data_IF_250640277572
#
_entry.id   IF_250640277572
#
_cell.length_a   1.000
_cell.length_b   1.000
_cell.length_c   1.000
_cell.angle_alpha   90.00
_cell.angle_beta   90.00
_cell.angle_gamma   90.00
#
_symmetry.space_group_name_H-M   'P 1'
#
loop_
_entity.id
_entity.type
_entity.pdbx_description
1 polymer ?
#
# COMPACT_ATOMS: atom_id res chain seq x y z
N UNK A 1 11.64 3.49 -17.76
CA UNK A 1 10.61 2.53 -16.56
C UNK A 1 11.15 3.45 -15.21
N UNK A 2 10.06 3.64 -13.84
CA UNK A 2 9.96 4.77 -12.85
C UNK A 2 11.44 3.68 -12.08
N UNK A 3 12.40 5.15 -11.14
CA UNK A 3 12.88 4.47 -10.42
C UNK A 3 12.95 5.64 -9.36
N UNK A 4 13.04 4.42 -8.02
CA UNK A 4 12.14 5.01 -6.76
C UNK A 4 13.43 5.31 -6.18
N UNK A 5 14.19 5.99 -5.26
CA UNK A 5 15.12 6.61 -4.20
C UNK A 5 14.26 6.57 -2.78
N UNK A 6 15.14 6.73 -1.81
CA UNK A 6 14.49 6.67 -0.41
C UNK A 6 15.92 6.24 0.50
N UNK A 7 15.35 5.55 1.50
CA UNK A 7 15.98 4.82 3.13
C UNK A 7 16.09 3.35 2.78
N UNK A 8 17.03 3.17 3.16
CA UNK A 8 17.60 1.81 3.27
C UNK A 8 16.71 1.26 4.14
N UNK A 9 15.64 -0.42 3.77
CA UNK A 9 15.19 -0.64 4.32
C UNK A 9 16.10 -1.30 5.50
N UNK A 10 15.80 -1.42 6.91
CA UNK A 10 16.92 -2.16 7.83
C UNK A 10 15.97 -3.01 8.75
N UNK A 11 14.72 -3.25 8.54
CA UNK A 11 13.70 -3.72 9.02
C UNK A 11 14.05 -5.08 9.94
N UNK A 12 14.80 -6.21 8.96
CA UNK A 12 15.01 -7.53 9.19
C UNK A 12 15.98 -7.53 10.82
N UNK A 13 16.65 -6.40 10.79
CA UNK A 13 17.80 -6.53 12.47
C UNK A 13 16.21 -6.83 13.74
N UNK A 14 15.16 -6.14 13.31
CA UNK A 14 14.65 -5.50 14.46
C UNK A 14 13.33 -7.02 14.31
N UNK A 15 13.45 -7.51 13.13
CA UNK A 15 11.95 -8.83 12.95
C UNK A 15 13.07 -9.95 13.62
N UNK A 16 14.45 -10.07 13.77
CA UNK A 16 15.37 -10.96 13.99
C UNK A 16 15.27 -10.97 15.29
N UNK A 17 15.04 -10.30 16.22
CA UNK A 17 15.01 -9.95 17.72
C UNK A 17 13.77 -10.95 18.22
N UNK A 18 12.71 -11.29 17.25
CA UNK A 18 11.23 -12.20 17.11
C UNK A 18 11.45 -13.53 17.50
N UNK A 19 10.37 -14.20 18.05
CA UNK A 19 10.39 -15.54 17.71
C UNK A 19 9.02 -15.31 16.35
N UNK A 20 9.69 -16.08 15.44
CA UNK A 20 8.07 -15.84 14.49
C UNK A 20 7.98 -17.72 14.01
N UNK A 21 6.47 -17.76 13.95
CA UNK A 21 6.18 -19.57 13.23
C UNK A 21 6.28 -18.83 12.09
N UNK A 22 6.61 -20.64 11.26
CA UNK A 22 6.62 -20.49 9.94
C UNK A 22 5.58 -20.25 8.92
N UNK A 23 5.50 -19.53 7.84
CA UNK A 23 4.01 -19.23 7.29
C UNK A 23 3.85 -20.62 6.79
N UNK A 24 2.52 -21.07 6.77
CA UNK A 24 2.23 -22.62 6.03
C UNK A 24 1.43 -22.39 4.86
N UNK A 25 1.09 -21.30 4.33
CA UNK A 25 0.17 -20.67 3.22
C UNK A 25 1.21 -19.02 2.48
N UNK A 26 1.27 -19.09 1.55
CA UNK A 26 1.98 -17.86 0.68
C UNK A 26 0.83 -16.75 1.47
N UNK A 27 1.37 -15.88 1.60
CA UNK A 27 0.62 -14.49 1.78
C UNK A 27 0.82 -12.87 1.08
N UNK A 28 0.04 -12.79 0.47
CA UNK A 28 -0.13 -11.16 -0.41
C UNK A 28 -0.43 -10.46 -0.14
N UNK A 29 0.26 -9.35 0.23
CA UNK A 29 -0.12 -8.25 0.60
C UNK A 29 -0.12 -7.25 -0.56
N UNK A 30 -1.42 -7.22 -1.39
CA UNK A 30 -1.90 -6.56 -2.40
C UNK A 30 -2.40 -5.56 -2.08
N UNK A 31 -2.52 -4.25 -2.71
CA UNK A 31 -2.49 -2.95 -2.35
C UNK A 31 -2.61 -2.13 -3.69
N UNK A 32 -3.28 -0.71 -3.74
CA UNK A 32 -3.50 0.41 -4.35
C UNK A 32 -2.09 0.90 -3.92
N UNK A 33 -1.66 1.40 -5.16
CA UNK A 33 -0.22 2.10 -4.86
C UNK A 33 -0.49 3.32 -4.16
N UNK A 34 0.28 3.39 -3.36
CA UNK A 34 0.47 4.73 -2.65
C UNK A 34 -0.83 4.65 -1.03
N UNK A 35 -1.57 3.39 -1.11
CA UNK A 35 -2.27 2.93 -0.16
C UNK A 35 -2.11 2.41 1.27
N UNK A 36 -0.56 2.74 1.23
CA UNK A 36 0.34 2.86 2.49
C UNK A 36 1.09 1.16 2.67
N UNK A 37 1.67 0.95 1.81
CA UNK A 37 2.04 -0.95 1.48
C UNK A 37 3.39 -1.05 2.42
N UNK A 38 3.92 0.07 2.66
CA UNK A 38 4.71 -0.44 3.74
C UNK A 38 4.68 -0.76 4.75
N UNK A 39 3.52 0.39 5.36
CA UNK A 39 3.22 0.13 6.54
C UNK A 39 2.77 -1.60 6.89
N UNK A 40 1.53 -1.64 5.79
CA UNK A 40 1.17 -3.35 6.15
C UNK A 40 2.26 -4.00 6.04
N UNK A 41 3.26 -3.93 5.12
CA UNK A 41 4.26 -5.18 5.36
C UNK A 41 5.28 -5.01 6.13
N UNK A 42 5.38 -4.05 6.65
CA UNK A 42 5.91 -3.63 7.68
C UNK A 42 5.66 -4.41 9.46
N UNK A 43 4.59 -4.11 9.27
CA UNK A 43 3.62 -4.52 10.56
C UNK A 43 4.03 -6.67 10.13
N UNK A 44 3.28 -6.91 8.57
CA UNK A 44 2.97 -8.21 8.91
C UNK A 44 4.71 -8.55 8.84
N UNK A 45 5.77 -8.29 8.35
CA UNK A 45 7.35 -8.97 8.59
C UNK A 45 7.49 -8.82 10.15
N UNK A 46 7.21 -8.16 10.99
CA UNK A 46 7.48 -8.11 12.00
C UNK A 46 6.36 -9.62 13.02
N UNK A 47 6.12 -10.86 12.22
CA UNK A 47 5.27 -12.08 12.64
C UNK A 47 5.61 -12.89 11.45
N UNK A 48 6.71 -13.23 10.88
CA UNK A 48 7.14 -13.83 9.66
C UNK A 48 8.48 -14.23 9.97
N UNK A 49 9.11 -15.32 9.38
CA UNK A 49 10.37 -15.39 9.55
C UNK A 49 10.83 -14.82 8.50
N UNK A 50 12.27 -14.55 9.27
CA UNK A 50 13.24 -13.15 7.70
C UNK A 50 13.68 -13.64 6.21
N UNK A 51 13.71 -15.16 6.07
CA UNK A 51 13.97 -16.20 5.49
C UNK A 51 12.91 -16.32 4.74
N UNK A 52 11.24 -16.06 5.16
CA UNK A 52 9.98 -16.09 4.24
C UNK A 52 10.07 -14.39 3.44
N UNK A 53 10.79 -14.12 4.02
CA UNK A 53 10.27 -12.40 3.25
C UNK A 53 10.45 -12.63 1.83
N UNK A 54 9.26 -12.10 0.65
CA UNK A 54 10.12 -12.08 -0.78
C UNK A 54 10.40 -10.37 -0.64
N UNK A 55 11.87 -10.49 -0.65
CA UNK A 55 11.96 -8.67 -1.09
C UNK A 55 12.83 -8.19 -1.69
N UNK A 56 12.30 -8.88 -2.72
CA UNK A 56 13.25 -8.14 -4.50
C UNK A 56 12.53 -6.97 -5.04
N UNK A 57 11.34 -6.72 -4.92
CA UNK A 57 10.42 -6.01 -5.49
C UNK A 57 9.23 -5.79 -5.05
N UNK A 58 8.58 -5.05 -5.30
CA UNK A 58 7.19 -5.38 -4.96
C UNK A 58 6.39 -5.57 -6.20
N UNK A 59 5.44 -7.21 -6.13
CA UNK A 59 5.20 -7.53 -7.65
C UNK A 59 3.96 -6.86 -8.76
N UNK A 60 4.46 -6.72 -9.70
CA UNK A 60 3.71 -5.92 -10.36
C UNK A 60 3.53 -6.81 -12.03
N UNK A 61 2.33 -6.47 -12.90
CA UNK A 61 1.87 -6.99 -13.63
C UNK A 61 3.57 -7.47 -14.78
N UNK A 62 4.12 -6.10 -15.19
CA UNK A 62 5.26 -5.97 -15.61
C UNK A 62 6.42 -7.10 -15.59
N UNK A 63 6.58 -7.08 -14.06
CA UNK A 63 8.15 -8.16 -13.37
C UNK A 63 6.86 -9.18 -13.11
N UNK A 64 5.41 -10.11 -12.49
CA UNK A 64 5.51 -10.89 -12.08
C UNK A 64 6.05 -12.43 -12.46
N UNK A 65 6.42 -12.02 -13.85
CA UNK A 65 7.19 -13.33 -14.09
C UNK A 65 8.42 -13.69 -13.45
N UNK A 66 9.11 -12.57 -12.67
CA UNK A 66 10.42 -12.76 -12.08
C UNK A 66 10.11 -13.01 -10.72
N UNK A 67 8.78 -13.45 -10.35
CA UNK A 67 8.23 -13.30 -8.70
C UNK A 67 6.94 -14.52 -8.39
N UNK A 68 7.26 -15.34 -9.40
CA UNK A 68 6.15 -16.82 -9.14
C UNK A 68 6.37 -17.39 -8.06
N UNK A 69 7.78 -17.54 -7.58
CA UNK A 69 8.01 -18.38 -6.70
C UNK A 69 7.42 -17.60 -5.27
N UNK A 70 7.21 -16.65 -5.03
CA UNK A 70 6.50 -15.67 -3.96
C UNK A 70 5.17 -16.13 -4.12
N UNK A 71 4.22 -16.99 -4.91
CA UNK A 71 3.47 -17.36 -4.48
C UNK A 71 3.60 -19.06 -4.36
N UNK A 72 4.62 -19.73 -4.54
CA UNK A 72 4.60 -21.16 -4.37
C UNK A 72 3.85 -21.82 -2.91
N UNK A 73 3.29 -22.49 -3.08
CA UNK A 73 2.88 -22.97 -1.60
C UNK A 73 3.53 -24.32 -1.11
N UNK A 74 5.02 -24.75 -1.33
CA UNK A 74 5.51 -25.33 -0.99
C UNK A 74 6.88 -24.62 -0.62
N UNK A 75 7.18 -23.70 -0.51
CA UNK A 75 7.91 -22.62 -0.22
C UNK A 75 7.58 -21.41 -0.04
N UNK A 76 6.18 -21.66 1.36
CA UNK A 76 5.36 -20.02 1.96
C UNK A 76 6.54 -18.90 1.88
N UNK A 77 6.19 -18.07 0.96
CA UNK A 77 6.52 -16.20 1.56
C UNK A 77 5.63 -15.27 1.70
N UNK A 78 6.07 -14.60 2.62
CA UNK A 78 5.19 -12.97 2.44
C UNK A 78 5.82 -12.49 1.45
N UNK A 79 4.68 -12.06 0.62
CA UNK A 79 5.08 -10.84 -0.95
C UNK A 79 4.40 -9.70 -0.67
N UNK A 80 4.79 -8.34 -0.66
CA UNK A 80 3.91 -7.18 -1.34
C UNK A 80 3.86 -6.81 -2.40
N UNK A 81 2.44 -6.41 -3.21
CA UNK A 81 2.37 -6.54 -4.24
C UNK A 81 1.36 -4.96 -4.62
N UNK A 82 1.33 -4.27 -6.30
CA UNK A 82 0.75 -3.56 -6.35
C UNK A 82 -0.18 -4.19 -8.62
N UNK A 83 -0.45 -5.77 -7.61
CA UNK A 83 -0.90 -6.58 -8.57
C UNK A 83 -2.67 -6.10 -9.15
N UNK A 84 -2.74 -5.76 -10.59
CA UNK A 84 -3.70 -5.19 -11.13
C UNK A 84 -4.71 -6.67 -11.03
N UNK A 85 -5.98 -6.94 -11.23
CA UNK A 85 -7.20 -7.55 -11.57
C UNK A 85 -6.94 -8.03 -12.85
N UNK A 86 -6.40 -9.07 -12.97
CA UNK A 86 -6.10 -9.80 -14.49
C UNK A 86 -6.33 -11.47 -14.38
N UNK A 87 -6.51 -12.01 -15.66
CA UNK A 87 -6.18 -13.35 -15.76
C UNK A 87 -4.86 -14.33 -15.38
N UNK A 88 -3.50 -13.92 -15.61
CA UNK A 88 -3.06 -14.44 -14.86
C UNK A 88 -2.51 -13.93 -13.79
N UNK A 89 -2.68 -13.25 -12.86
CA UNK A 89 -2.57 -12.25 -11.72
C UNK A 89 -3.53 -13.43 -10.71
N UNK A 90 -4.73 -13.33 -11.33
CA UNK A 90 -5.69 -14.30 -10.61
C UNK A 90 -5.28 -15.67 -10.32
N UNK A 91 -5.07 -16.16 -11.21
CA UNK A 91 -4.32 -17.68 -11.67
C UNK A 91 -2.93 -17.83 -11.12
N UNK A 92 -2.08 -17.30 -10.72
CA UNK A 92 -0.62 -17.02 -9.85
C UNK A 92 -1.25 -17.10 -8.65
N UNK A 93 -1.73 -16.06 -8.29
CA UNK A 93 -2.08 -15.41 -6.71
C UNK A 93 -3.17 -16.76 -5.78
N UNK A 94 -3.88 -17.73 -6.55
CA UNK A 94 -4.87 -18.08 -6.42
C UNK A 94 -4.67 -19.50 -4.77
N UNK A 95 -3.52 -19.66 -5.04
CA UNK A 95 -3.08 -20.91 -3.58
C UNK A 95 -2.58 -19.30 -2.39
N UNK A 96 -2.63 -18.62 -2.89
CA UNK A 96 -2.40 -17.16 -1.81
C UNK A 96 -3.06 -16.77 -0.74
N UNK A 97 -2.62 -16.45 0.63
CA UNK A 97 -3.94 -15.54 1.55
C UNK A 97 -3.56 -14.27 0.61
N UNK A 98 -4.54 -13.85 0.02
CA UNK A 98 -4.73 -12.64 -0.23
C UNK A 98 -5.33 -11.44 0.18
N UNK A 99 -4.81 -10.20 0.44
CA UNK A 99 -5.08 -9.33 1.28
C UNK A 99 -4.58 -8.09 0.23
N UNK A 100 -6.13 -7.02 0.25
CA UNK A 100 -5.84 -5.93 -0.18
C UNK A 100 -6.23 -4.86 0.37
N UNK A 101 -5.10 -4.00 0.46
CA UNK A 101 -4.89 -2.56 1.23
C UNK A 101 -5.55 -1.21 0.47
N UNK A 102 -6.25 -0.75 0.50
CA UNK A 102 -6.58 0.59 0.27
C UNK A 102 -6.79 1.57 1.43
N UNK A 103 -6.69 3.15 0.51
CA UNK A 103 -6.56 4.34 1.10
C UNK A 103 -8.33 4.97 1.12
N UNK A 104 -8.48 5.89 1.99
CA UNK A 104 -9.57 6.21 1.41
C UNK A 104 -9.11 7.28 0.01
N UNK A 105 -9.62 7.11 -0.93
CA UNK A 105 -9.88 7.79 -2.35
C UNK A 105 -9.24 9.47 -2.36
N UNK A 106 -9.95 10.18 -1.39
CA UNK A 106 -9.58 11.30 -1.17
C UNK A 106 -8.09 11.97 -0.34
N UNK A 107 -7.79 11.02 0.52
CA UNK A 107 -6.33 10.99 1.11
C UNK A 107 -5.14 10.50 0.10
N UNK A 108 -6.07 9.22 -0.35
CA UNK A 108 -5.02 8.80 -1.54
C UNK A 108 -4.58 9.80 -2.73
N UNK A 109 -5.52 10.56 -3.21
CA UNK A 109 -5.63 11.79 -3.98
C UNK A 109 -3.96 12.88 -3.57
N UNK A 110 -3.67 13.25 -2.76
CA UNK A 110 -2.66 13.57 -1.69
C UNK A 110 -1.79 13.24 -2.16
N UNK A 111 -1.65 11.44 -0.95
CA UNK A 111 -0.65 10.98 -0.97
C UNK A 111 -0.24 10.89 -2.73
N UNK A 112 -0.88 10.17 -4.10
CA UNK A 112 0.04 10.01 -4.95
C UNK A 112 0.61 11.53 -5.50
N UNK A 113 -0.11 12.52 -5.09
CA UNK A 113 0.39 14.26 -5.98
C UNK A 113 1.64 13.78 -5.31
N UNK A 114 1.65 13.88 -3.58
CA UNK A 114 3.05 14.26 -3.36
C UNK A 114 3.93 13.09 -3.61
N UNK A 115 4.16 11.75 -4.03
CA UNK A 115 5.00 11.09 -3.96
C UNK A 115 5.66 11.15 -5.87
N UNK A 116 4.42 11.90 -6.69
CA UNK A 116 4.51 12.26 -8.15
C UNK A 116 5.44 13.31 -8.30
N UNK A 117 5.34 14.39 -7.28
CA UNK A 117 6.54 15.49 -7.70
C UNK A 117 7.40 15.30 -6.49
N UNK A 118 7.62 14.51 -5.46
CA UNK A 118 8.61 14.24 -5.01
C UNK A 118 9.92 13.97 -5.43
N UNK A 119 11.09 14.12 -4.56
CA UNK A 119 12.35 13.91 -4.84
C UNK A 119 12.72 11.86 -5.12
N UNK A 120 11.82 11.95 -3.99
CA UNK A 120 12.09 9.89 -4.55
C UNK A 120 11.55 9.18 -5.42
N UNK A 121 10.90 10.03 -6.92
CA UNK A 121 9.95 9.43 -7.60
C UNK A 121 10.71 9.81 -8.66
N UNK A 122 11.26 9.18 -10.38
CA UNK A 122 11.74 9.62 -11.01
C UNK A 122 11.05 8.93 -12.11
N UNK A 123 10.69 9.45 -13.12
CA UNK A 123 10.23 9.27 -14.60
C UNK A 123 10.20 10.28 -15.88
N UNK A 124 10.84 9.98 -16.83
CA UNK A 124 11.38 10.73 -17.51
C UNK A 124 10.05 11.85 -17.94
N UNK A 125 8.84 11.16 -18.34
CA UNK A 125 7.71 11.78 -19.14
C UNK A 125 7.53 12.58 -17.57
N UNK A 126 7.55 12.28 -16.96
CA UNK A 126 6.70 13.17 -15.36
C UNK A 126 7.59 14.21 -15.01
N UNK A 127 9.00 14.21 -15.36
CA UNK A 127 9.70 15.27 -14.22
C UNK A 127 9.54 16.69 -14.54
N UNK A 128 9.14 16.94 -15.48
CA UNK A 128 8.39 18.28 -15.47
C UNK A 128 7.02 18.57 -14.87
N UNK A 129 6.30 17.58 -13.70
CA UNK A 129 5.41 18.08 -13.06
C UNK A 129 6.10 18.68 -11.81
N UNK A 130 7.30 18.79 -11.49
CA UNK A 130 8.15 19.20 -10.33
C UNK A 130 9.21 20.60 -10.72
N UNK A 131 8.85 21.19 -12.05
CA UNK A 131 9.50 22.21 -12.55
C UNK A 131 8.88 23.53 -11.84
N UNK A 132 7.74 23.55 -11.05
CA UNK A 132 6.80 24.68 -10.10
C UNK A 132 6.05 25.21 -10.83
N UNK A 133 5.80 24.76 -12.13
CA UNK A 133 4.98 25.51 -13.31
C UNK A 133 3.31 25.24 -12.25
N UNK A 134 2.89 24.37 -12.04
CA UNK A 134 1.56 24.02 -11.72
C UNK A 134 0.93 23.82 -10.83
N UNK A 135 0.07 24.78 -10.26
CA UNK A 135 -0.23 24.92 -8.91
C UNK A 135 -0.78 23.83 -8.56
N UNK A 136 -0.64 23.60 -7.00
CA UNK A 136 -1.25 22.26 -6.39
C UNK A 136 -2.37 22.12 -6.65
N UNK A 137 -3.24 22.78 -6.83
CA UNK A 137 -4.92 22.17 -7.32
C UNK A 137 -4.39 21.55 -8.74
N UNK A 138 -3.93 21.62 -9.58
CA UNK A 138 -3.67 21.93 -10.96
C UNK A 138 -2.88 20.11 -10.55
N UNK A 139 -2.30 20.03 -9.97
CA UNK A 139 -1.46 18.36 -9.76
C UNK A 139 -2.44 17.55 -8.99
N UNK A 140 -3.60 17.90 -8.04
CA UNK A 140 -4.44 17.47 -7.38
C UNK A 140 -4.92 16.41 -8.64
N UNK A 141 -5.82 17.75 -9.65
CA UNK A 141 -6.42 17.37 -10.61
C UNK A 141 -6.07 16.48 -11.59
N UNK A 142 -4.43 16.55 -11.76
CA UNK A 142 -3.55 14.96 -12.55
C UNK A 142 -4.12 14.11 -11.98
N UNK A 143 -4.29 13.99 -10.42
CA UNK A 143 -4.10 12.70 -9.86
C UNK A 143 -5.74 12.26 -9.41
N UNK A 144 -6.42 13.06 -9.62
CA UNK A 144 -7.98 12.44 -9.55
C UNK A 144 -8.14 11.92 -11.27
N UNK A 145 -8.16 12.76 -12.88
CA UNK A 145 -8.55 12.16 -13.49
C UNK A 145 -6.92 11.67 -14.33
N UNK A 146 -6.01 11.45 -13.91
CA UNK A 146 -4.80 10.77 -14.78
C UNK A 146 -4.14 12.00 -15.35
N UNK A 147 -3.31 11.27 -16.11
CA UNK A 147 -2.77 12.68 -16.76
C UNK A 147 -2.25 11.35 -18.57
N UNK A 148 -2.98 12.28 -19.24
CA UNK A 148 -3.59 11.54 -20.69
C UNK A 148 -2.49 10.73 -21.11
N UNK A 149 -2.36 9.26 -21.78
CA UNK A 149 -1.52 8.91 -22.34
C UNK A 149 -0.34 8.54 -21.08
N UNK A 150 0.02 8.83 -20.12
CA UNK A 150 1.27 9.24 -19.24
C UNK A 150 1.06 8.55 -17.86
N UNK A 151 -0.31 8.59 -17.30
CA UNK A 151 -0.65 7.70 -15.86
C UNK A 151 -2.38 7.75 -15.62
N UNK A 152 -2.85 6.59 -15.19
CA UNK A 152 -3.78 6.65 -15.27
C UNK A 152 -4.43 6.97 -14.43
N UNK A 153 -6.19 7.08 -14.43
CA UNK A 153 -6.69 7.57 -13.43
C UNK A 153 -7.00 7.63 -12.28
N UNK A 154 -7.46 7.84 -10.99
CA UNK A 154 -7.98 7.15 -9.88
C UNK A 154 -8.61 6.32 -10.05
N UNK A 155 -10.22 6.08 -11.35
CA UNK A 155 -10.93 5.19 -11.39
C UNK A 155 -9.95 4.21 -11.93
N UNK A 156 -9.77 4.37 -12.31
CA UNK A 156 -8.64 3.36 -13.40
C UNK A 156 -7.61 2.47 -12.70
N UNK A 157 -6.76 2.83 -11.95
CA UNK A 157 -6.34 2.09 -10.62
C UNK A 157 -7.22 1.97 -9.29
N UNK A 158 -7.98 2.31 -8.80
CA UNK A 158 -8.93 1.40 -7.60
C UNK A 158 -9.45 0.52 -8.68
N UNK A 159 -10.33 0.80 -9.81
CA UNK A 159 -10.48 -0.41 -10.40
C UNK A 159 -9.96 -1.51 -10.42
N UNK A 160 -9.05 -1.49 -10.94
CA UNK A 160 -8.25 -2.52 -11.13
C UNK A 160 -7.28 -2.96 -9.93
N UNK A 161 -6.78 -2.15 -8.91
CA UNK A 161 -6.46 -3.10 -7.67
C UNK A 161 -6.90 -2.85 -6.83
N UNK A 162 -8.20 -2.89 -6.56
CA UNK A 162 -9.11 -3.30 -5.51
C UNK A 162 -10.29 -3.33 -5.64
N UNK A 163 -11.16 -2.42 -6.73
CA UNK A 163 -12.77 -3.23 -6.88
C UNK A 163 -12.90 -4.72 -7.44
N UNK A 164 -12.13 -4.39 -8.76
CA UNK A 164 -11.98 -5.64 -9.46
C UNK A 164 -11.74 -7.15 -8.34
N UNK A 165 -10.98 -6.90 -7.77
CA UNK A 165 -10.49 -8.43 -6.69
C UNK A 165 -12.09 -8.15 -5.25
N UNK A 166 -12.86 -7.54 -5.22
CA UNK A 166 -13.82 -7.59 -4.20
C UNK A 166 -14.74 -8.97 -4.53
N UNK A 167 -14.73 -9.73 -3.81
CA UNK A 167 -16.11 -10.64 -3.98
C UNK A 167 -15.11 -11.96 -4.38
N UNK A 168 -13.60 -11.95 -4.90
CA UNK A 168 -12.97 -13.00 -4.84
C UNK A 168 -12.47 -14.00 -3.91
N UNK A 169 -12.74 -13.44 -2.67
CA UNK A 169 -12.30 -14.40 -1.13
C UNK A 169 -11.51 -13.70 -0.80
N UNK A 170 -10.24 -12.13 -0.94
CA UNK A 170 -9.88 -11.54 -0.56
C UNK A 170 -10.18 -10.61 0.65
N UNK A 171 -9.27 -10.26 1.45
CA UNK A 171 -9.37 -9.55 2.82
C UNK A 171 -9.23 -8.32 2.52
N UNK A 172 -10.04 -7.38 2.55
CA UNK A 172 -10.06 -6.06 2.34
C UNK A 172 -9.52 -5.09 3.77
N UNK A 173 -8.35 -4.21 3.55
CA UNK A 173 -7.96 -3.45 4.76
C UNK A 173 -8.02 -2.14 4.57
N UNK A 174 -8.25 -1.26 5.37
CA UNK A 174 -8.31 0.05 5.15
C UNK A 174 -6.66 0.95 5.97
N UNK A 175 -6.17 1.80 5.37
CA UNK A 175 -5.51 2.07 5.49
C UNK A 175 -5.65 2.86 6.88
N UNK A 176 -6.26 3.67 7.49
CA UNK A 176 -7.21 4.77 7.93
C UNK A 176 -7.74 3.70 9.42
N UNK A 177 -8.24 2.55 9.15
CA UNK A 177 -8.30 1.38 10.21
C UNK A 177 -7.40 1.24 10.85
N UNK A 178 -5.86 0.50 9.85
CA UNK A 178 -4.43 0.32 10.77
C UNK A 178 -4.12 1.45 11.49
N UNK A 179 -4.20 2.79 11.16
CA UNK A 179 -3.84 3.65 11.90
C UNK A 179 -4.16 3.99 13.20
N UNK A 180 -5.88 3.30 13.43
CA UNK A 180 -6.75 4.03 14.18
C UNK A 180 -6.26 3.08 15.23
N UNK A 181 -6.23 1.30 14.97
CA UNK A 181 -5.67 0.44 15.70
C UNK A 181 -4.33 0.79 16.02
N UNK A 182 -3.65 1.41 15.53
CA UNK A 182 -2.07 1.62 16.11
C UNK A 182 -1.90 2.37 17.12
N UNK A 183 -2.94 3.56 16.91
CA UNK A 183 -3.05 4.93 18.14
C UNK A 183 -3.96 4.69 19.02
N UNK A 184 -4.77 3.60 18.92
CA UNK A 184 -5.74 2.78 20.13
C UNK A 184 -5.09 1.75 20.54
N UNK A 185 -3.98 1.19 20.58
CA UNK A 185 -3.03 0.31 20.65
C UNK A 185 -3.45 -0.95 21.61
N UNK A 186 -3.70 -0.21 23.01
CA UNK A 186 -4.21 -1.11 24.30
C UNK A 186 -5.41 -1.07 24.42
N UNK A 187 -6.66 -0.54 23.32
CA UNK A 187 -8.00 -0.61 23.42
C UNK A 187 -8.13 -2.59 23.04
N UNK A 188 -9.24 -2.80 23.26
CA UNK A 188 -9.77 -4.42 22.93
C UNK A 188 -10.28 -4.37 21.07
N UNK A 189 -10.95 -3.07 20.59
CA UNK A 189 -10.47 -2.95 19.54
C UNK A 189 -9.64 -3.33 18.78
N UNK A 190 -8.74 -2.37 18.91
CA UNK A 190 -7.61 -2.72 18.57
C UNK A 190 -7.04 -3.82 18.51
N UNK A 191 -6.57 -4.70 19.38
CA UNK A 191 -6.48 -6.48 19.90
C UNK A 191 -7.69 -7.32 18.84
N UNK A 192 -9.07 -7.14 18.30
CA UNK A 192 -9.88 -7.83 17.58
C UNK A 192 -9.17 -7.19 16.48
N UNK A 193 -8.86 -5.85 15.96
CA UNK A 193 -8.50 -5.95 14.73
C UNK A 193 -7.04 -6.29 14.12
N UNK A 194 -6.02 -6.30 14.94
CA UNK A 194 -5.22 -7.55 14.60
C UNK A 194 -5.16 -8.59 14.61
N UNK A 195 -5.69 -9.22 15.64
CA UNK A 195 -6.33 -10.27 15.83
C UNK A 195 -6.56 -11.27 14.12
N UNK A 196 -7.86 -10.15 13.60
CA UNK A 196 -7.84 -10.44 12.60
C UNK A 196 -7.32 -10.33 11.11
N UNK A 197 -6.68 -9.32 11.66
CA UNK A 197 -5.95 -9.03 10.24
C UNK A 197 -4.62 -10.38 10.27
N UNK A 198 -4.13 -10.78 11.13
CA UNK A 198 -2.93 -11.86 11.85
C UNK A 198 -4.05 -13.20 11.16
N UNK A 199 -4.98 -13.89 11.52
CA UNK A 199 -5.57 -14.37 10.78
C UNK A 199 -6.08 -14.39 9.35
N UNK A 200 -6.60 -13.74 8.99
CA UNK A 200 -6.26 -13.50 7.52
C UNK A 200 -5.26 -13.66 6.81
N UNK A 201 -3.52 -13.15 7.38
CA UNK A 201 -2.82 -13.84 6.63
C UNK A 201 -2.28 -15.38 7.50
N UNK A 202 -3.10 -16.07 8.05
CA UNK A 202 -2.86 -17.08 8.36
C UNK A 202 -1.91 -17.36 9.57
N UNK A 203 -1.57 -16.26 10.35
CA UNK A 203 -0.77 -16.23 11.47
C UNK A 203 -1.08 -16.26 12.81
N UNK A 204 -0.72 -17.23 13.26
CA UNK A 204 -1.37 -17.10 14.89
C UNK A 204 -0.45 -15.52 15.68
N UNK A 205 -1.48 -15.02 16.46
CA UNK A 205 -0.83 -14.04 17.46
C UNK A 205 -0.33 -14.36 18.59
N UNK A 206 0.57 -13.57 18.49
CA UNK A 206 1.80 -13.90 19.78
C UNK A 206 1.03 -12.84 20.42
N UNK A 207 1.64 -12.92 22.01
CA UNK A 207 1.39 -12.33 23.48
C UNK A 207 2.03 -10.98 23.12
N UNK A 208 3.31 -11.15 22.64
CA UNK A 208 4.11 -10.10 22.39
C UNK A 208 3.25 -8.94 21.05
N UNK A 209 2.35 -8.88 20.47
CA UNK A 209 2.07 -8.23 18.85
C UNK A 209 1.85 -6.95 18.93
N UNK A 210 1.58 -6.33 20.21
CA UNK A 210 1.84 -4.83 20.56
C UNK A 210 3.24 -4.34 19.85
N UNK A 211 4.00 -4.99 20.43
CA UNK A 211 5.44 -4.60 20.60
C UNK A 211 6.06 -4.68 19.00
N UNK A 212 5.70 -5.64 17.88
CA UNK A 212 6.01 -6.03 17.01
C UNK A 212 5.22 -5.19 15.90
N UNK A 213 3.67 -4.85 15.92
CA UNK A 213 2.82 -3.50 15.22
C UNK A 213 3.74 -2.63 15.88
N UNK A 214 4.20 -1.99 17.08
CA UNK A 214 4.90 -0.55 16.92
C UNK A 214 6.15 -0.68 16.33
N UNK A 215 6.68 -1.77 16.61
CA UNK A 215 8.04 -1.65 15.46
C UNK A 215 7.53 -1.68 14.53
N UNK A 216 6.83 -2.27 13.74
CA UNK A 216 6.38 -2.96 12.55
C UNK A 216 5.61 -1.36 11.66
N UNK A 217 5.61 -0.33 12.66
CA UNK A 217 4.60 1.17 12.22
C UNK A 217 5.93 2.00 12.64
N UNK A 218 6.84 2.18 12.76
CA UNK A 218 7.42 3.09 13.01
C UNK A 218 7.89 3.59 11.22
N UNK A 219 7.33 4.77 11.50
CA UNK A 219 7.46 6.20 9.90
C UNK A 219 8.58 6.21 9.64
N UNK A 220 10.03 6.14 10.76
CA UNK A 220 11.41 5.95 10.52
C UNK A 220 11.75 4.96 9.56
N UNK A 221 11.35 3.68 9.52
CA UNK A 221 11.63 2.44 8.73
C UNK A 221 10.32 2.47 7.80
N UNK A 222 10.05 3.49 7.38
CA UNK A 222 8.80 3.40 5.87
C UNK A 222 10.09 4.95 4.87
N UNK A 223 10.23 3.99 3.44
CA UNK A 223 10.71 4.87 2.40
C UNK A 223 9.97 6.02 2.16
N UNK A 224 8.69 5.48 2.07
CA UNK A 224 7.81 6.62 1.19
C UNK A 224 6.65 6.90 2.28
N UNK A 225 7.22 7.15 3.62
CA UNK A 225 6.12 8.49 4.64
C UNK A 225 6.40 9.67 4.13
N UNK A 226 5.48 10.76 4.48
CA UNK A 226 5.00 11.94 4.24
C UNK A 226 6.62 12.56 4.69
N UNK A 227 7.19 12.14 5.58
CA UNK A 227 8.35 13.51 6.57
C UNK A 227 9.48 12.85 5.71
N UNK A 228 9.61 11.56 4.90
CA UNK A 228 10.65 10.94 4.26
C UNK A 228 10.39 11.29 2.62
N UNK A 229 9.66 12.31 2.40
CA UNK A 229 9.79 12.96 1.31
C UNK A 229 10.14 14.35 0.88
N UNK A 230 10.69 14.81 0.04
CA UNK A 230 11.20 15.70 -0.04
C UNK A 230 10.39 16.58 -0.92
N UNK A 231 9.76 17.63 -0.94
CA UNK A 231 9.33 18.55 -2.47
C UNK A 231 9.83 19.55 -2.67
N UNK A 232 10.27 20.32 -4.12
CA UNK A 232 10.57 21.00 -4.69
C UNK A 232 10.07 22.17 -3.99
N UNK A 233 11.32 22.93 -4.31
CA UNK A 233 10.86 24.50 -3.63
C UNK A 233 9.66 24.75 -4.59
N UNK A 234 9.07 25.81 -3.85
CA UNK A 234 7.54 26.51 -4.68
C UNK A 234 6.04 25.46 -4.82
N UNK A 235 6.45 23.88 -4.27
CA UNK A 235 5.12 23.12 -4.63
C UNK A 235 5.16 22.54 -2.93
N UNK A 236 3.89 23.10 -2.60
CA UNK A 236 2.92 23.33 -1.47
C UNK A 236 1.61 22.16 -1.52
N UNK A 237 1.84 20.86 -1.06
CA UNK A 237 0.36 20.50 -1.15
C UNK A 237 -0.47 20.52 0.19
N UNK A 238 -1.63 20.52 -0.20
CA UNK A 238 -2.57 20.84 1.68
C UNK A 238 -2.87 19.66 1.82
N UNK A 239 -3.38 19.85 3.72
CA UNK A 239 -3.58 18.36 4.47
C UNK A 239 -4.58 17.66 3.77
N UNK A 240 -5.42 18.84 3.70
CA UNK A 240 -6.79 17.61 2.79
C UNK A 240 -7.18 18.33 1.50
N UNK A 241 -8.46 17.52 0.68
CA UNK A 241 -8.90 18.28 -0.45
C UNK A 241 -9.63 19.21 -0.16
N UNK A 242 -9.90 19.97 -1.02
CA UNK A 242 -10.86 21.18 -0.90
C UNK A 242 -12.52 20.78 -1.06
N UNK A 243 -13.69 21.22 -1.13
CA UNK A 243 -15.01 20.55 -1.04
C UNK A 243 -14.91 20.39 -2.92
N UNK A 244 -14.69 21.45 -3.43
CA UNK A 244 -14.14 20.79 -4.95
C UNK A 244 -13.60 19.81 -5.45
N UNK A 245 -12.18 19.20 -5.01
CA UNK A 245 -11.68 18.63 -5.62
C UNK A 245 -12.31 16.86 -5.17
N UNK A 246 -13.33 16.94 -4.42
CA UNK A 246 -13.85 16.35 -3.26
C UNK A 246 -15.10 15.50 -4.41
N UNK A 247 -15.69 16.73 -4.73
CA UNK A 247 -17.02 16.41 -5.70
C UNK A 247 -16.20 15.95 -7.32
N UNK A 248 -14.43 16.79 -7.91
CA UNK A 248 -14.76 16.22 -8.67
C UNK A 248 -13.92 14.69 -8.47
N UNK A 249 -13.54 13.76 -7.35
CA UNK A 249 -13.30 12.51 -7.11
C UNK A 249 -14.63 12.09 -7.37
N UNK A 250 -15.52 12.10 -6.44
CA UNK A 250 -17.05 11.37 -7.05
C UNK A 250 -17.79 11.59 -8.33
N UNK A 251 -17.34 12.55 -8.98
CA UNK A 251 -17.83 12.63 -9.90
C UNK A 251 -17.09 11.37 -11.25
N UNK A 252 -15.47 11.85 -11.08
CA UNK A 252 -14.82 10.39 -11.65
C UNK A 252 -15.21 9.40 -11.37
N UNK A 253 -15.33 8.97 -10.14
CA UNK A 253 -15.26 7.67 -9.58
C UNK A 253 -16.33 7.40 -8.42
N UNK A 254 -17.58 7.74 -9.00
CA UNK A 254 -18.76 7.45 -8.11
C UNK A 254 -19.30 6.36 -7.51
N UNK A 255 -19.45 6.44 -6.36
CA UNK A 255 -19.48 5.09 -5.18
C UNK A 255 -18.42 4.59 -4.81
N UNK A 256 -17.04 4.41 -5.49
CA UNK A 256 -15.60 3.79 -5.15
C UNK A 256 -15.82 4.16 -3.47
N UNK A 257 -16.16 5.12 -2.61
CA UNK A 257 -15.75 5.70 -1.36
C UNK A 257 -16.89 4.43 -0.55
N UNK A 258 -17.96 4.21 -0.59
CA UNK A 258 -19.01 3.53 0.31
C UNK A 258 -18.59 1.83 -0.40
N UNK A 259 -17.76 1.82 -1.75
CA UNK A 259 -17.89 0.52 -1.89
C UNK A 259 -16.64 0.20 -1.17
N UNK A 260 -15.70 1.05 -0.62
CA UNK A 260 -14.48 0.62 -0.21
C UNK A 260 -15.09 0.65 1.54
N UNK A 261 -16.15 0.73 1.64
CA UNK A 261 -16.83 0.87 3.31
C UNK A 261 -16.17 2.53 3.79
N UNK A 262 -15.87 3.52 2.89
CA UNK A 262 -15.84 5.42 3.73
C UNK A 262 -17.07 5.81 3.61
N UNK A 263 -17.20 6.26 4.63
CA UNK A 263 -18.42 7.45 4.34
C UNK A 263 -18.10 8.43 3.97
#
# INVERSE_FOLDING_TARGET
MAIISGIKDTLDAEVAKFDQTPLRQPVLLNSVPKGGTHLLRNIVRMFVPVDQHHDRDFVQAPNMHLHLDAFNPHEPKLAAAHLLFDDQAAANVRLTRHLILVRDPYDWVLARARFMVSDAFHQDNLEHLKSGLFSADVLINMMIFGIHAKSPSLLDIFTHNAAAWLGTGVHLVRYEDILKAIQTIDSVESEAYFGDLLAACGIDRPSNWKDRVLVGSDRKLSRTARENLQLPEGITLPAALSEQQRALVDFHAPGLRALLGYA
#
